data_IF_842551433844
#
_entry.id   IF_842551433844
#
_cell.length_a   1.000
_cell.length_b   1.000
_cell.length_c   1.000
_cell.angle_alpha   90.00
_cell.angle_beta   90.00
_cell.angle_gamma   90.00
#
_symmetry.space_group_name_H-M   'P 1'
#
loop_
_entity.id
_entity.type
_entity.pdbx_description
1 polymer ?
#
# COMPACT_ATOMS: atom_id res chain seq x y z
N UNK A 1 4.18 -5.71 18.59
CA UNK A 1 4.43 -5.04 17.60
C UNK A 1 4.64 -6.07 16.30
N UNK A 2 4.39 -5.66 15.32
CA UNK A 2 4.21 -6.45 14.27
C UNK A 2 5.69 -6.47 13.24
N UNK A 3 6.62 -7.17 14.01
CA UNK A 3 7.79 -7.20 13.26
C UNK A 3 7.82 -7.52 12.21
N UNK A 4 7.15 -8.97 11.74
CA UNK A 4 6.73 -10.19 10.40
C UNK A 4 7.15 -9.20 9.40
N UNK A 5 5.81 -8.07 8.76
CA UNK A 5 6.41 -7.57 7.44
C UNK A 5 7.29 -6.63 7.25
N UNK A 6 8.36 -5.90 8.10
CA UNK A 6 9.41 -5.17 7.87
C UNK A 6 10.47 -6.40 7.84
N UNK A 7 10.32 -7.39 8.19
CA UNK A 7 11.71 -8.46 8.32
C UNK A 7 11.45 -9.50 6.75
N UNK A 8 9.91 -9.72 6.85
CA UNK A 8 10.06 -10.33 5.37
C UNK A 8 10.30 -9.16 3.77
N UNK A 9 9.89 -8.45 4.60
CA UNK A 9 10.50 -6.87 3.05
C UNK A 9 11.42 -6.73 3.10
N UNK A 10 12.18 -6.84 3.90
CA UNK A 10 14.07 -6.88 4.28
C UNK A 10 14.52 -8.22 3.39
N UNK A 11 13.98 -9.24 4.01
CA UNK A 11 14.38 -10.68 3.75
C UNK A 11 14.17 -10.94 2.13
N UNK A 12 13.20 -9.98 1.78
CA UNK A 12 12.55 -10.32 -0.16
C UNK A 12 11.69 -11.97 0.31
N UNK A 13 11.07 -12.27 1.10
CA UNK A 13 10.59 -13.30 1.16
C UNK A 13 11.41 -14.33 1.25
N UNK A 14 12.93 -14.26 1.80
CA UNK A 14 13.43 -15.63 1.99
C UNK A 14 13.12 -16.72 3.07
N UNK A 15 12.97 -17.86 3.06
CA UNK A 15 12.71 -18.93 4.27
C UNK A 15 11.08 -18.48 4.77
N UNK A 16 10.48 -18.06 4.15
CA UNK A 16 8.61 -18.04 4.28
C UNK A 16 7.91 -18.31 3.28
N UNK A 17 7.14 -18.88 3.22
CA UNK A 17 5.88 -19.72 2.73
C UNK A 17 5.09 -18.53 1.92
N UNK A 18 5.26 -18.47 0.50
CA UNK A 18 5.05 -17.42 -0.25
C UNK A 18 3.28 -17.17 -0.56
N UNK A 19 2.48 -18.59 0.21
CA UNK A 19 1.06 -18.28 0.68
C UNK A 19 0.31 -17.42 1.73
N UNK A 20 1.56 -17.56 2.92
CA UNK A 20 1.02 -17.03 4.07
C UNK A 20 0.21 -15.87 3.86
N UNK A 21 -0.58 -15.80 5.14
CA UNK A 21 -0.75 -13.76 5.36
C UNK A 21 0.74 -13.11 6.27
N UNK A 22 0.81 -12.11 5.68
CA UNK A 22 1.02 -11.37 6.42
C UNK A 22 0.84 -10.00 7.21
N UNK A 23 0.93 -9.90 8.46
CA UNK A 23 -0.04 -9.22 9.19
C UNK A 23 0.74 -7.24 8.66
N UNK A 24 0.28 -6.67 8.44
CA UNK A 24 0.44 -5.19 8.00
C UNK A 24 0.39 -4.25 9.35
N UNK A 25 -0.82 -4.27 9.82
CA UNK A 25 -1.62 -3.62 10.82
C UNK A 25 -2.62 -4.25 11.54
N UNK A 26 -2.61 -4.47 12.92
CA UNK A 26 -3.57 -5.29 13.69
C UNK A 26 -5.13 -4.56 13.67
N UNK A 27 -5.00 -3.57 13.22
CA UNK A 27 -6.60 -2.64 12.50
C UNK A 27 -6.48 -1.93 11.70
N UNK A 28 -7.39 -1.20 11.26
CA UNK A 28 -6.97 -0.09 10.21
C UNK A 28 -7.31 1.39 11.05
N UNK A 29 -5.83 1.93 10.61
CA UNK A 29 -5.57 3.40 11.07
C UNK A 29 -7.32 4.28 10.83
N UNK A 30 -7.21 5.48 12.11
CA UNK A 30 -8.26 6.29 11.83
C UNK A 30 -8.61 6.55 10.97
N UNK A 31 -7.94 7.30 9.69
CA UNK A 31 -8.05 8.29 8.97
C UNK A 31 -8.16 7.12 7.96
N UNK A 32 -8.21 6.02 7.74
CA UNK A 32 -8.93 4.99 6.94
C UNK A 32 -10.51 4.15 7.21
N UNK A 33 -10.08 4.62 8.41
CA UNK A 33 -11.92 4.08 8.77
C UNK A 33 -12.88 5.65 8.39
N UNK A 34 -12.04 6.95 8.68
CA UNK A 34 -12.95 8.44 8.21
C UNK A 34 -13.13 7.95 6.81
N UNK A 35 -12.30 7.39 6.07
CA UNK A 35 -12.89 6.97 4.63
C UNK A 35 -13.33 6.20 4.43
N UNK A 36 -14.64 5.19 5.72
CA UNK A 36 -15.47 4.12 5.22
C UNK A 36 -14.81 2.92 5.58
N UNK A 37 -13.56 2.82 5.04
CA UNK A 37 -12.76 1.29 5.31
C UNK A 37 -13.06 0.68 6.44
N UNK A 38 -13.50 -0.77 6.71
CA UNK A 38 -13.88 -1.24 7.88
C UNK A 38 -12.97 -1.61 8.76
N UNK A 39 -13.44 -1.49 10.14
CA UNK A 39 -12.38 -1.33 11.08
C UNK A 39 -11.65 -2.69 11.27
N UNK A 40 -10.63 -3.73 10.34
CA UNK A 40 -10.40 -4.79 10.18
C UNK A 40 -8.80 -5.29 10.14
N UNK A 41 -8.24 -6.30 10.57
CA UNK A 41 -6.69 -5.76 10.58
C UNK A 41 -6.44 -5.96 9.22
N UNK A 42 -5.06 -5.55 8.84
CA UNK A 42 -4.39 -5.07 7.25
C UNK A 42 -3.66 -6.47 7.08
N UNK A 43 -3.88 -6.92 5.82
CA UNK A 43 -3.07 -7.93 6.15
C UNK A 43 -2.12 -8.04 4.62
N UNK A 44 -1.00 -8.99 4.22
CA UNK A 44 -0.58 -9.01 2.97
C UNK A 44 -0.05 -10.59 2.48
N UNK A 45 0.45 -10.18 1.65
CA UNK A 45 0.97 -11.94 1.20
C UNK A 45 2.67 -11.98 1.09
N UNK A 46 3.51 -12.35 1.96
CA UNK A 46 5.26 -13.29 1.47
C UNK A 46 5.23 -13.01 -0.24
N UNK A 47 3.93 -13.43 -0.78
CA UNK A 47 4.12 -13.62 -2.74
C UNK A 47 4.33 -12.22 -3.00
N UNK A 48 3.23 -11.28 -2.38
CA UNK A 48 3.42 -9.66 -2.77
C UNK A 48 4.32 -8.98 -2.60
N UNK A 49 5.16 -8.71 -1.49
CA UNK A 49 5.94 -8.17 -0.66
C UNK A 49 7.06 -8.93 -1.72
N UNK A 50 7.67 -10.05 -1.97
CA UNK A 50 9.07 -10.30 -2.54
C UNK A 50 8.45 -9.79 -4.31
N UNK A 51 7.30 -9.76 -4.98
CA UNK A 51 6.53 -9.32 -6.20
C UNK A 51 7.04 -7.71 -5.99
N UNK A 52 6.54 -7.49 -5.55
CA UNK A 52 7.15 -5.93 -5.15
C UNK A 52 8.44 -5.44 -4.99
N UNK A 53 9.17 -5.90 -4.23
CA UNK A 53 10.46 -5.64 -4.08
C UNK A 53 11.76 -6.12 -4.82
N UNK A 54 11.07 -7.06 -5.50
CA UNK A 54 12.02 -7.64 -7.17
C UNK A 54 11.88 -6.59 -8.08
N UNK A 55 13.28 -6.28 -8.76
CA UNK A 55 13.09 -5.77 -9.85
C UNK A 55 12.90 -6.38 -11.23
N UNK A 56 12.40 -6.59 -11.72
CA UNK A 56 11.96 -7.21 -12.97
C UNK A 56 12.10 -6.11 -14.37
N UNK A 57 12.50 -6.40 -15.62
CA UNK A 57 12.33 -5.66 -16.58
C UNK A 57 10.83 -6.23 -17.19
N UNK A 58 10.26 -6.94 -16.96
CA UNK A 58 8.56 -7.63 -16.43
C UNK A 58 7.69 -6.57 -16.21
N UNK A 59 6.54 -5.86 -16.74
CA UNK A 59 5.45 -5.29 -16.77
C UNK A 59 4.68 -5.04 -15.20
N UNK A 60 5.25 -5.66 -14.06
CA UNK A 60 4.45 -5.87 -13.00
C UNK A 60 5.62 -6.01 -11.77
N UNK A 61 6.58 -5.94 -11.85
CA UNK A 61 7.58 -5.75 -10.77
C UNK A 61 8.10 -4.55 -10.36
N UNK A 62 7.79 -3.60 -9.53
CA UNK A 62 8.04 -2.47 -9.16
C UNK A 62 9.26 -2.02 -8.13
N UNK A 63 10.49 -2.94 -7.95
CA UNK A 63 11.64 -2.94 -7.31
C UNK A 63 11.73 -1.52 -6.08
N UNK A 64 10.37 -1.89 -5.21
CA UNK A 64 10.32 -0.84 -3.85
C UNK A 64 11.71 -1.52 -3.09
N UNK A 65 12.36 -0.20 -2.61
CA UNK A 65 13.34 -0.76 -1.93
C UNK A 65 12.28 -1.45 -0.47
N UNK A 66 13.05 -2.63 0.17
CA UNK A 66 12.55 -2.93 1.38
C UNK A 66 12.32 -1.81 2.72
N UNK A 67 12.94 -1.10 2.75
CA UNK A 67 12.81 -0.27 3.86
C UNK A 67 11.72 0.69 3.71
N UNK A 68 11.67 1.02 1.99
CA UNK A 68 10.31 1.95 2.07
C UNK A 68 9.15 0.98 1.67
N UNK A 69 9.16 -0.07 1.71
CA UNK A 69 7.88 -1.18 1.18
C UNK A 69 7.82 -1.46 3.21
N UNK A 70 8.48 -1.30 4.49
CA UNK A 70 8.45 -1.32 5.52
C UNK A 70 7.84 -0.68 6.72
N UNK A 71 7.99 0.67 5.60
CA UNK A 71 7.55 2.42 6.39
C UNK A 71 5.96 1.73 6.11
N UNK A 72 5.43 1.41 4.81
CA UNK A 72 4.10 1.25 4.79
C UNK A 72 2.78 1.46 5.88
N UNK A 73 3.05 0.84 6.67
CA UNK A 73 2.44 0.71 8.17
C UNK A 73 2.22 2.19 8.88
N UNK A 74 3.52 2.76 8.67
CA UNK A 74 3.18 3.88 9.37
C UNK A 74 2.65 5.25 8.64
N UNK A 75 3.20 5.07 7.02
CA UNK A 75 2.66 5.63 5.88
C UNK A 75 0.99 6.00 5.58
N UNK A 76 0.30 4.72 6.15
CA UNK A 76 -1.06 3.96 6.44
C UNK A 76 -1.73 5.37 7.40
N UNK A 77 -0.78 5.69 8.37
CA UNK A 77 -1.35 6.28 9.36
C UNK A 77 -1.89 7.61 8.91
N UNK A 78 -1.58 8.63 8.31
CA UNK A 78 -1.12 9.75 7.40
C UNK A 78 -1.27 9.93 6.26
N UNK A 79 -2.78 8.93 5.22
CA UNK A 79 -2.39 9.35 3.95
C UNK A 79 -2.91 10.46 3.28
N UNK A 80 -2.15 10.61 2.13
CA UNK A 80 -2.21 11.90 1.41
C UNK A 80 -3.61 12.16 1.15
N UNK A 81 -4.03 10.89 0.19
CA UNK A 81 -5.70 10.29 -0.33
C UNK A 81 -6.03 8.84 -0.10
N UNK A 82 -7.54 8.57 -0.16
CA UNK A 82 -8.15 7.52 -0.23
C UNK A 82 -9.27 7.64 -0.91
N UNK A 83 -9.41 6.74 -1.98
CA UNK A 83 -10.06 7.21 -3.26
C UNK A 83 -10.64 5.61 -4.04
N UNK A 84 -11.79 5.78 -4.46
CA UNK A 84 -12.25 4.65 -5.25
C UNK A 84 -11.22 4.03 -6.68
N UNK A 85 -10.42 3.31 -6.56
CA UNK A 85 -10.17 2.41 -7.68
C UNK A 85 -10.91 1.55 -8.26
N UNK A 86 -10.92 1.08 -9.56
CA UNK A 86 -11.71 -0.19 -10.42
C UNK A 86 -12.17 -1.13 -9.91
N UNK A 87 -13.11 -1.95 -10.41
CA UNK A 87 -13.14 -3.12 -9.32
C UNK A 87 -13.72 -3.07 -8.20
N UNK A 88 -14.13 -2.11 -7.37
CA UNK A 88 -14.85 -2.16 -6.05
C UNK A 88 -13.73 -1.86 -5.06
N UNK A 89 -12.47 -1.46 -5.47
CA UNK A 89 -10.76 -1.29 -4.85
C UNK A 89 -11.33 -0.38 -4.27
N UNK A 90 -10.24 -0.13 -3.21
CA UNK A 90 -9.90 1.68 -2.45
C UNK A 90 -8.11 1.36 -2.65
N UNK A 91 -8.11 2.78 -3.42
CA UNK A 91 -6.64 3.51 -3.29
C UNK A 91 -6.24 4.27 -2.43
N UNK A 92 -4.73 4.19 -1.75
CA UNK A 92 -4.57 4.91 -0.89
C UNK A 92 -3.19 5.27 -1.19
N UNK A 93 -3.10 6.53 -1.79
CA UNK A 93 -1.87 7.78 -2.19
C UNK A 93 -1.52 7.72 -0.87
N UNK A 94 0.01 7.28 -0.77
CA UNK A 94 1.10 7.48 0.63
C UNK A 94 2.07 8.52 0.14
N UNK A 95 2.16 9.35 1.40
CA UNK A 95 3.27 10.34 1.48
C UNK A 95 4.93 10.11 1.23
N UNK A 96 5.03 9.25 0.38
CA UNK A 96 6.07 8.39 -0.50
C UNK A 96 6.62 8.33 -1.35
N UNK A 97 7.36 8.82 -2.09
CA UNK A 97 7.96 8.29 -3.80
C UNK A 97 8.86 6.85 -3.37
N UNK A 98 8.82 6.09 -4.86
CA UNK A 98 9.93 4.87 -5.37
C UNK A 98 11.07 5.69 -5.49
N UNK A 99 11.85 4.61 -5.86
CA UNK A 99 13.47 4.91 -6.21
C UNK A 99 13.54 5.87 -7.46
N UNK A 100 12.51 5.71 -8.46
CA UNK A 100 12.28 6.49 -9.77
C UNK A 100 11.51 7.74 -10.01
N UNK A 101 11.33 8.23 -8.25
CA UNK A 101 10.28 9.26 -7.95
C UNK A 101 9.03 9.53 -8.28
N UNK A 102 8.68 8.23 -8.30
CA UNK A 102 7.37 7.87 -8.79
C UNK A 102 6.10 7.94 -7.52
N UNK A 103 5.14 8.59 -7.07
CA UNK A 103 4.43 8.86 -5.95
C UNK A 103 3.73 7.37 -5.77
N UNK A 104 3.69 7.03 -4.40
CA UNK A 104 3.13 5.29 -4.05
C UNK A 104 1.69 5.12 -3.27
N UNK A 105 1.11 4.27 -4.15
CA UNK A 105 -0.29 3.94 -3.62
C UNK A 105 -0.18 2.40 -3.54
N UNK A 106 -1.45 2.37 -2.32
CA UNK A 106 -1.69 0.81 -1.70
C UNK A 106 -2.87 0.66 -2.12
N UNK A 107 -3.17 -0.69 -2.85
CA UNK A 107 -4.61 -0.90 -3.32
C UNK A 107 -4.90 -2.19 -2.63
N UNK A 108 -6.10 -2.00 -1.89
CA UNK A 108 -6.95 -2.49 -1.37
C UNK A 108 -8.28 -3.80 -1.81
N UNK A 109 -8.42 -4.61 -1.53
CA UNK A 109 -9.37 -5.49 -1.13
C UNK A 109 -10.18 -5.15 0.43
N UNK A 110 -11.30 -4.83 0.53
CA UNK A 110 -12.01 -4.76 1.87
C UNK A 110 -12.66 -5.92 2.35
N UNK A 111 -12.37 -5.96 3.52
CA UNK A 111 -13.31 -7.05 4.30
C UNK A 111 -13.50 -8.71 3.40
N UNK A 112 -12.42 -9.11 2.78
CA UNK A 112 -12.30 -10.04 2.49
C UNK A 112 -11.65 -11.42 3.09
N UNK A 113 -12.36 -12.79 3.06
CA UNK A 113 -11.97 -13.64 3.58
C UNK A 113 -10.58 -14.03 3.55
N UNK A 114 -9.35 -14.55 4.20
CA UNK A 114 -8.65 -15.05 4.04
C UNK A 114 -8.86 -17.00 3.38
N UNK A 115 -8.03 -17.08 2.58
CA UNK A 115 -7.67 -18.64 1.94
C UNK A 115 -7.01 -19.56 2.62
N UNK A 116 -6.02 -19.02 2.72
CA UNK A 116 -5.54 -19.73 3.75
C UNK A 116 -4.98 -18.88 5.32
N UNK A 117 -5.16 -19.98 6.40
CA UNK A 117 -4.62 -19.57 7.71
C UNK A 117 -3.30 -19.06 7.90
N UNK A 118 -2.84 -18.50 8.61
CA UNK A 118 -0.95 -18.56 8.79
C UNK A 118 -0.75 -17.90 9.98
N UNK A 119 0.51 -17.55 10.73
CA UNK A 119 0.58 -16.83 11.78
C UNK A 119 -0.34 -16.87 12.97
N UNK A 120 -1.26 -15.70 13.16
CA UNK A 120 -2.03 -15.12 14.12
C UNK A 120 -3.19 -15.37 13.43
N UNK A 121 -3.67 -15.48 11.87
CA UNK A 121 -4.58 -15.50 10.85
C UNK A 121 -5.89 -16.96 10.89
N UNK A 122 -6.64 -16.57 11.17
CA UNK A 122 -7.24 -17.92 10.59
C UNK A 122 -8.18 -18.33 9.36
N UNK A 123 -7.96 -19.21 8.79
CA UNK A 123 -8.83 -19.70 7.29
C UNK A 123 -10.29 -18.69 7.35
N UNK A 124 -10.78 -18.24 6.60
CA UNK A 124 -12.53 -17.88 6.54
C UNK A 124 -12.09 -16.11 7.20
N UNK A 125 -10.89 -15.60 8.21
CA UNK A 125 -10.92 -14.41 8.96
C UNK A 125 -11.20 -13.10 7.76
N UNK A 126 -11.70 -12.44 7.80
CA UNK A 126 -12.28 -11.03 7.48
C UNK A 126 -10.94 -10.10 7.85
N UNK A 127 -10.23 -9.64 6.36
CA UNK A 127 -9.41 -8.64 6.64
C UNK A 127 -9.56 -7.36 5.35
N UNK A 128 -8.98 -6.20 5.80
CA UNK A 128 -8.45 -5.82 4.52
C UNK A 128 -7.60 -5.98 4.23
N UNK A 129 -7.79 -6.53 2.58
CA UNK A 129 -6.01 -7.29 1.88
C UNK A 129 -5.30 -6.48 1.12
N UNK A 130 -4.29 -6.05 1.30
CA UNK A 130 -3.28 -5.12 0.27
C UNK A 130 -3.00 -5.76 -0.65
N UNK A 131 -3.26 -5.52 -1.95
CA UNK A 131 -2.79 -6.27 -2.77
C UNK A 131 -1.97 -6.05 -3.36
N UNK A 132 -1.23 -4.83 -3.29
CA UNK A 132 -0.05 -4.22 -3.81
C UNK A 132 0.45 -3.22 -3.46
N UNK A 133 1.69 -2.82 -3.36
CA UNK A 133 2.11 -1.31 -3.17
C UNK A 133 2.96 -1.15 -4.24
N UNK A 134 2.93 0.03 -5.11
CA UNK A 134 3.80 0.84 -5.65
C UNK A 134 4.20 1.77 -6.23
N UNK A 135 5.48 2.06 -7.21
CA UNK A 135 4.76 3.77 -7.50
C UNK A 135 4.45 3.88 -8.92
N UNK A 136 3.26 5.19 -9.37
CA UNK A 136 2.69 5.23 -10.26
C UNK A 136 2.70 7.01 -10.57
N UNK A 137 2.88 6.66 -11.49
CA UNK A 137 3.55 7.64 -12.15
C UNK A 137 2.12 9.35 -12.71
N UNK A 138 0.88 8.97 -12.80
CA UNK A 138 -0.34 9.26 -12.95
C UNK A 138 -1.07 9.64 -11.49
N UNK A 139 -0.51 9.21 -10.23
CA UNK A 139 -0.84 9.29 -9.26
C UNK A 139 -1.96 10.63 -8.89
N UNK A 140 -0.87 11.54 -9.23
CA UNK A 140 -1.13 13.26 -8.80
C UNK A 140 -2.89 13.54 -9.83
N UNK A 141 -2.48 12.94 -10.73
CA UNK A 141 -3.92 13.47 -11.29
C UNK A 141 -4.72 12.45 -11.69
N UNK A 142 -4.55 11.66 -11.07
CA UNK A 142 -5.78 10.16 -10.23
C UNK A 142 -6.63 10.89 -8.88
N UNK A 143 -5.81 10.98 -8.10
CA UNK A 143 -5.84 12.00 -7.31
C UNK A 143 -7.46 13.10 -7.40
N UNK A 144 -6.79 13.67 -8.15
CA UNK A 144 -7.40 15.04 -8.59
C UNK A 144 -8.83 15.04 -9.59
N UNK A 145 -8.75 13.62 -10.20
CA UNK A 145 -9.83 12.97 -10.29
C UNK A 145 -10.76 12.61 -10.52
N UNK A 146 -10.29 12.15 -9.11
CA UNK A 146 -11.38 11.21 -8.45
C UNK A 146 -11.39 12.25 -7.40
N UNK A 147 -11.05 12.97 -7.01
CA UNK A 147 -12.08 14.58 -6.21
C UNK A 147 -12.90 15.50 -6.96
N UNK A 148 -12.56 15.51 -8.00
CA UNK A 148 -13.55 16.32 -9.11
C UNK A 148 -14.58 15.64 -8.99
N UNK A 149 -14.34 14.07 -9.20
CA UNK A 149 -15.93 13.35 -9.33
C UNK A 149 -16.83 12.95 -7.64
N UNK A 150 -16.05 13.24 -6.55
CA UNK A 150 -16.86 13.08 -5.31
C UNK A 150 -16.37 11.69 -4.63
N UNK A 151 -15.41 10.94 -5.51
CA UNK A 151 -14.92 9.56 -5.42
C UNK A 151 -13.74 9.50 -4.18
N UNK A 152 -13.14 10.78 -4.00
CA UNK A 152 -12.24 11.09 -2.89
C UNK A 152 -12.47 11.11 -1.42
N UNK A 153 -12.87 10.42 -0.57
CA UNK A 153 -13.20 10.44 1.30
C UNK A 153 -12.26 10.47 1.97
N UNK A 154 -10.65 10.77 1.72
CA UNK A 154 -9.53 11.71 2.28
C UNK A 154 -8.88 12.27 0.98
N UNK A 155 -8.31 13.65 1.71
CA UNK A 155 -7.76 14.29 1.18
C UNK A 155 -6.98 15.30 1.94
N UNK A 156 -5.44 15.09 1.76
CA UNK A 156 -4.87 16.02 2.55
C UNK A 156 -3.83 16.66 1.32
N UNK A 157 -4.53 18.38 0.90
CA UNK A 157 -3.94 18.75 0.49
C UNK A 157 -2.16 19.32 0.58
N UNK A 158 -1.97 19.17 1.69
CA UNK A 158 -0.40 19.89 1.82
C UNK A 158 0.40 18.55 1.65
N UNK A 159 -0.13 17.42 2.40
CA UNK A 159 0.48 15.89 1.92
C UNK A 159 0.83 15.80 0.33
N UNK A 160 -0.36 16.25 -0.57
CA UNK A 160 -0.53 15.91 -2.09
C UNK A 160 0.49 17.42 -2.50
N UNK A 161 0.82 18.48 -2.22
CA UNK A 161 1.51 19.26 -2.36
C UNK A 161 3.16 18.61 -2.18
N UNK A 162 3.33 18.21 -0.75
CA UNK A 162 4.55 17.62 -0.81
C UNK A 162 5.15 16.38 -1.46
N UNK A 163 4.34 15.41 -1.29
CA UNK A 163 4.40 14.54 -2.43
C UNK A 163 4.73 14.53 -4.06
N UNK A 164 3.58 16.10 -4.67
CA UNK A 164 4.24 16.26 -6.14
C UNK A 164 6.03 16.69 -5.89
N UNK A 165 6.15 17.76 -5.22
CA UNK A 165 7.62 18.57 -4.92
C UNK A 165 8.46 16.93 -4.76
N UNK A 166 8.34 16.31 -3.90
CA UNK A 166 9.02 14.92 -3.75
C UNK A 166 9.49 13.83 -4.95
N UNK A 167 8.38 14.43 -5.70
CA UNK A 167 8.26 13.44 -7.09
C UNK A 167 9.02 14.39 -8.18
N UNK A 168 9.17 15.55 -8.37
CA UNK A 168 9.95 16.27 -8.87
C UNK A 168 11.29 16.45 -8.87
N UNK A 169 11.67 16.02 -7.42
CA UNK A 169 12.73 16.58 -7.23
C UNK A 169 13.99 15.25 -7.09
N UNK A 170 13.11 13.90 -7.02
CA UNK A 170 13.72 12.82 -7.00
C UNK A 170 13.60 12.62 -9.01
N UNK A 171 13.31 12.36 -10.17
CA UNK A 171 13.30 12.99 -11.42
C UNK A 171 14.33 13.93 -11.83
N UNK A 172 14.75 14.72 -11.27
CA UNK A 172 15.99 15.37 -11.48
C UNK A 172 16.85 15.15 -11.13
N UNK A 173 17.15 14.27 -10.26
CA UNK A 173 18.42 13.45 -10.23
C UNK A 173 18.60 12.41 -10.35
N UNK A 174 17.50 11.51 -11.52
CA UNK A 174 17.79 10.69 -11.93
C UNK A 174 18.12 10.70 -13.43
#
# INVERSE_FOLDING_TARGET
>A
MWTGFAEIAKARGRGYNRQAPVPVLPETPKALLTAGIPNLPICHTVRHIVRETTISNRSHRHGIEPSLLASVPELLQAPVAVFKAGAGRVAVALEATDAMGQPLVAYFDLAVPLSVGGGQFRSGELVNFMLSVYGRESLISEIESARAAGECSVFNEEALFSLAVQALQRRKAA
#
